data_IF_486993222572
#
_entry.id   IF_486993222572
#
_cell.length_a   1.000
_cell.length_b   1.000
_cell.length_c   1.000
_cell.angle_alpha   90.00
_cell.angle_beta   90.00
_cell.angle_gamma   90.00
#
_symmetry.space_group_name_H-M   'P 1'
#
loop_
_entity.id
_entity.type
_entity.pdbx_description
1 polymer ?
#
# COMPACT_ATOMS: atom_id res chain seq x y z
N UNK A 1 -16.04 10.11 4.18
CA UNK A 1 -15.43 10.82 2.70
C UNK A 1 -15.68 9.60 1.65
N UNK A 2 -16.01 9.54 0.51
CA UNK A 2 -15.73 8.77 -0.47
C UNK A 2 -14.43 8.55 -1.12
N UNK A 3 -14.21 7.41 -1.41
CA UNK A 3 -13.15 7.44 -1.97
C UNK A 3 -12.79 6.33 -3.11
N UNK A 4 -11.98 6.20 -3.92
CA UNK A 4 -12.07 5.52 -5.49
C UNK A 4 -10.73 4.79 -5.58
N UNK A 5 -10.56 3.98 -5.96
CA UNK A 5 -9.72 3.28 -5.98
C UNK A 5 -9.34 3.37 -8.01
N UNK A 6 -8.50 3.50 -8.33
CA UNK A 6 -7.69 4.07 -9.73
C UNK A 6 -6.41 3.34 -9.84
N UNK A 7 -6.11 2.55 -11.03
CA UNK A 7 -4.92 1.64 -11.44
C UNK A 7 -3.95 2.77 -12.10
N UNK A 8 -2.79 2.98 -11.53
CA UNK A 8 -1.21 3.88 -11.63
C UNK A 8 -1.67 4.18 -12.83
N UNK A 9 -1.61 5.18 -13.44
CA UNK A 9 -1.29 5.48 -15.19
C UNK A 9 -0.22 6.28 -15.14
N UNK A 10 0.48 6.28 -16.40
CA UNK A 10 1.62 7.50 -16.77
C UNK A 10 1.41 8.70 -16.48
N UNK A 11 0.30 9.30 -16.78
CA UNK A 11 0.27 10.82 -16.27
C UNK A 11 0.22 11.13 -14.86
N UNK A 12 0.08 9.99 -13.89
CA UNK A 12 -0.04 10.53 -12.41
C UNK A 12 1.01 11.03 -11.86
N UNK A 13 2.33 10.90 -12.24
CA UNK A 13 3.59 10.78 -12.22
C UNK A 13 3.80 12.15 -11.42
N UNK A 14 2.83 13.58 -11.73
CA UNK A 14 3.03 14.64 -11.41
C UNK A 14 2.27 15.16 -10.34
N UNK A 15 1.36 14.82 -10.05
CA UNK A 15 0.17 14.69 -9.05
C UNK A 15 0.96 13.66 -8.06
N UNK A 16 1.35 12.86 -8.02
CA UNK A 16 1.97 12.12 -7.64
C UNK A 16 3.59 12.48 -6.38
N UNK A 17 4.24 13.05 -7.28
CA UNK A 17 5.52 13.75 -6.72
C UNK A 17 4.79 15.02 -5.66
N UNK A 18 3.60 15.71 -6.12
CA UNK A 18 2.99 16.42 -5.20
C UNK A 18 2.62 15.97 -4.21
N UNK A 19 2.12 14.75 -3.99
CA UNK A 19 1.26 14.11 -2.86
C UNK A 19 2.31 13.81 -1.67
N UNK A 20 3.63 12.81 -2.77
CA UNK A 20 4.74 12.71 -1.56
C UNK A 20 6.16 13.57 -0.94
N UNK A 21 5.66 14.55 -1.67
CA UNK A 21 6.66 15.89 -1.39
C UNK A 21 5.56 16.03 0.41
N UNK A 22 4.58 16.63 -0.05
CA UNK A 22 3.40 16.63 1.10
C UNK A 22 3.32 16.42 1.79
N UNK A 23 3.53 14.68 2.18
CA UNK A 23 3.27 13.67 2.74
C UNK A 23 5.11 13.32 3.41
N UNK A 24 5.69 13.29 2.61
CA UNK A 24 6.96 13.00 3.07
C UNK A 24 7.56 12.79 4.37
N UNK A 25 7.49 13.82 5.46
CA UNK A 25 7.88 14.01 6.86
C UNK A 25 7.07 13.28 7.17
N UNK A 26 5.65 13.40 7.13
CA UNK A 26 4.66 12.23 7.38
C UNK A 26 4.74 10.73 7.99
N UNK A 27 5.06 10.67 6.40
CA UNK A 27 5.42 9.08 5.83
C UNK A 27 6.85 8.53 6.65
N UNK A 28 7.74 9.35 6.90
CA UNK A 28 9.26 9.25 7.07
C UNK A 28 8.86 8.60 8.46
N UNK A 29 8.10 8.88 9.90
CA UNK A 29 7.61 9.04 10.60
C UNK A 29 7.42 7.47 11.10
N UNK A 30 6.84 6.88 10.12
CA UNK A 30 6.29 5.46 10.56
C UNK A 30 7.30 4.38 9.74
N UNK A 31 7.56 4.74 8.30
CA UNK A 31 8.10 3.75 7.51
C UNK A 31 9.97 4.58 6.81
N UNK A 32 10.56 3.26 7.02
CA UNK A 32 11.97 4.02 6.09
C UNK A 32 12.07 4.77 5.12
N UNK A 33 13.18 6.08 4.80
CA UNK A 33 12.82 6.98 3.81
C UNK A 33 13.25 6.47 2.78
N UNK A 34 12.90 6.92 1.85
CA UNK A 34 13.40 6.45 0.69
C UNK A 34 14.30 7.66 0.27
N UNK A 35 15.48 7.15 -1.21
CA UNK A 35 16.47 7.89 -1.44
C UNK A 35 15.33 9.47 -1.60
N UNK A 36 16.58 10.47 -1.44
CA UNK A 36 15.98 11.99 -2.07
C UNK A 36 15.64 11.99 -3.56
N UNK A 37 16.64 11.46 -4.27
CA UNK A 37 16.60 11.18 -5.41
C UNK A 37 14.79 10.68 -6.33
N UNK A 38 14.42 10.42 -5.35
CA UNK A 38 12.69 9.45 -5.50
C UNK A 38 11.66 10.95 -5.54
N UNK A 39 12.54 12.02 -4.97
CA UNK A 39 11.39 12.99 -4.38
C UNK A 39 12.11 14.10 -6.06
N UNK A 40 11.58 13.52 -7.13
CA UNK A 40 11.53 14.58 -8.39
C UNK A 40 10.84 14.05 -9.14
N UNK A 41 10.36 15.04 -10.60
CA UNK A 41 9.72 14.71 -11.53
C UNK A 41 10.56 12.94 -11.97
N UNK A 42 11.68 13.01 -12.38
CA UNK A 42 12.36 11.76 -12.92
C UNK A 42 12.16 10.55 -12.09
N UNK A 43 12.28 10.63 -10.78
CA UNK A 43 12.42 9.44 -9.42
C UNK A 43 10.80 9.56 -9.36
N UNK A 44 10.13 9.95 -9.91
CA UNK A 44 8.51 9.36 -9.54
C UNK A 44 8.29 8.57 -10.91
N UNK A 45 8.51 9.60 -11.99
CA UNK A 45 8.57 8.67 -13.34
C UNK A 45 8.97 7.24 -13.65
N UNK A 46 10.06 6.91 -13.12
CA UNK A 46 10.92 6.08 -12.94
C UNK A 46 10.45 4.92 -11.83
N UNK A 47 9.86 4.79 -10.81
CA UNK A 47 8.87 4.29 -10.51
C UNK A 47 7.69 3.61 -10.87
N UNK A 48 6.67 4.98 -11.36
CA UNK A 48 5.38 4.57 -11.86
C UNK A 48 5.70 3.61 -13.14
N UNK A 49 6.31 3.59 -13.97
CA UNK A 49 7.32 3.54 -15.42
C UNK A 49 7.19 2.10 -14.75
N UNK A 50 8.41 1.36 -13.51
CA UNK A 50 8.90 0.37 -13.17
C UNK A 50 7.55 -0.29 -12.70
N UNK A 51 6.67 0.55 -11.55
CA UNK A 51 5.45 -0.25 -11.38
C UNK A 51 4.23 -0.83 -12.48
N UNK A 52 4.17 0.37 -13.52
CA UNK A 52 2.85 -0.15 -14.29
C UNK A 52 3.48 -1.68 -15.54
N UNK A 53 5.25 -1.76 -15.33
CA UNK A 53 5.79 -3.03 -15.98
C UNK A 53 5.71 -3.94 -15.29
N UNK A 54 5.94 -4.01 -14.04
CA UNK A 54 5.48 -4.57 -13.01
C UNK A 54 4.28 -5.32 -13.10
N UNK A 55 2.91 -4.45 -13.19
CA UNK A 55 1.83 -4.77 -13.54
C UNK A 55 1.28 -5.47 -14.72
N UNK A 56 2.24 -5.20 -16.07
CA UNK A 56 1.88 -6.08 -17.01
C UNK A 56 2.72 -7.25 -17.27
N UNK A 57 3.23 -7.52 -15.85
CA UNK A 57 3.87 -9.21 -15.69
C UNK A 57 3.24 -10.08 -15.13
N UNK A 58 2.08 -9.55 -14.48
CA UNK A 58 1.67 -9.99 -13.63
C UNK A 58 2.06 -9.85 -11.81
N UNK A 59 2.96 -8.86 -11.86
CA UNK A 59 3.93 -9.19 -10.21
C UNK A 59 3.03 -8.07 -9.47
N UNK A 60 2.83 -6.77 -9.59
CA UNK A 60 1.97 -5.96 -8.99
C UNK A 60 0.69 -5.34 -9.56
N UNK A 61 -0.18 -5.10 -8.71
CA UNK A 61 -1.28 -4.04 -8.34
C UNK A 61 -1.33 -2.58 -7.90
N UNK A 62 -0.74 -1.60 -8.73
CA UNK A 62 -0.62 -0.75 -8.44
C UNK A 62 -1.66 0.54 -8.24
N UNK A 63 -2.12 0.77 -7.20
CA UNK A 63 -3.90 1.31 -6.78
C UNK A 63 -3.16 3.25 -6.67
N UNK A 64 -4.07 4.12 -6.59
CA UNK A 64 -3.79 5.67 -6.26
C UNK A 64 -5.21 5.47 -5.38
N UNK A 65 -5.59 5.96 -4.14
CA UNK A 65 -6.72 6.18 -3.58
C UNK A 65 -7.05 8.18 -3.89
N UNK A 66 -8.22 7.93 -4.40
CA UNK A 66 -8.63 9.09 -4.90
C UNK A 66 -9.68 9.88 -4.32
N UNK A 67 -10.11 10.95 -3.84
CA UNK A 67 -11.26 11.46 -3.74
C UNK A 67 -12.35 11.77 -4.76
N UNK A 68 -13.46 12.38 -4.96
CA UNK A 68 -14.40 12.26 -5.48
C UNK A 68 -14.09 13.42 -6.94
N UNK A 69 -13.11 14.44 -6.29
CA UNK A 69 -12.63 15.51 -7.09
C UNK A 69 -11.30 14.74 -7.97
N UNK A 70 -10.75 13.78 -7.48
CA UNK A 70 -9.37 13.39 -8.40
C UNK A 70 -8.50 13.14 -7.50
N UNK A 71 -8.41 14.11 -6.44
CA UNK A 71 -7.41 14.82 -5.79
C UNK A 71 -6.70 13.16 -4.82
N UNK A 72 -5.45 13.12 -4.87
CA UNK A 72 -4.74 11.45 -4.42
C UNK A 72 -4.32 11.86 -3.24
N UNK A 73 -5.74 10.66 -2.11
CA UNK A 73 -5.56 10.48 -0.74
C UNK A 73 -4.58 9.71 -0.22
N UNK A 74 -4.02 8.89 -0.90
CA UNK A 74 -3.15 7.79 -0.62
C UNK A 74 -2.62 7.03 -1.92
N UNK A 75 -2.00 5.86 -1.37
CA UNK A 75 -1.48 5.00 -2.51
C UNK A 75 -2.02 3.03 -1.63
N UNK A 76 -2.23 2.52 -2.61
CA UNK A 76 -2.51 1.29 -2.07
C UNK A 76 -1.74 -0.02 -2.83
N UNK A 77 -1.16 -1.28 -2.51
CA UNK A 77 -0.48 -1.95 -4.03
C UNK A 77 -0.81 -3.52 -3.67
N UNK A 78 -1.19 -4.25 -4.09
CA UNK A 78 -0.23 -5.58 -4.38
C UNK A 78 0.50 -5.74 -4.99
N UNK A 79 1.95 -6.54 -4.35
CA UNK A 79 3.25 -6.03 -5.10
C UNK A 79 3.57 -8.13 -4.41
N UNK A 80 4.76 -8.15 -5.29
CA UNK A 80 5.44 -9.91 -4.80
C UNK A 80 4.30 -10.45 -5.30
N UNK A 81 2.89 -10.66 -6.22
CA UNK A 81 2.24 -11.31 -6.50
C UNK A 81 3.36 -12.81 -7.47
N UNK A 82 2.78 -13.59 -6.05
CA UNK A 82 3.05 -15.37 -6.88
C UNK A 82 2.32 -16.21 -7.41
N UNK A 83 2.81 -16.31 -8.65
CA UNK A 83 1.06 -17.12 -9.17
C UNK A 83 0.95 -18.39 -8.55
N UNK A 84 1.97 -19.14 -8.30
CA UNK A 84 2.21 -20.59 -8.01
C UNK A 84 1.42 -20.31 -6.38
N UNK A 85 1.90 -19.52 -5.46
CA UNK A 85 0.89 -19.72 -4.21
C UNK A 85 -0.15 -18.93 -3.93
N UNK A 86 -0.63 -18.00 -5.51
CA UNK A 86 -1.42 -17.32 -5.40
C UNK A 86 -1.71 -16.19 -4.12
N UNK A 87 -0.99 -15.43 -3.94
CA UNK A 87 -0.74 -14.49 -2.57
C UNK A 87 -0.20 -13.23 -3.61
N UNK A 88 -0.24 -12.26 -2.81
CA UNK A 88 0.13 -11.01 -3.17
C UNK A 88 0.52 -10.46 -1.85
N UNK A 89 1.41 -9.55 -1.44
CA UNK A 89 1.33 -8.88 -0.68
C UNK A 89 0.77 -7.45 -0.43
N UNK A 90 0.30 -7.00 -0.02
CA UNK A 90 -0.46 -5.48 0.88
C UNK A 90 0.30 -4.41 1.22
N UNK A 91 -0.31 -3.01 0.63
CA UNK A 91 1.23 -2.41 0.74
C UNK A 91 0.18 -0.94 1.06
N UNK A 92 0.20 -0.22 1.99
CA UNK A 92 -0.32 1.15 1.81
C UNK A 92 0.08 2.25 2.74
N UNK A 93 -0.36 3.54 2.12
CA UNK A 93 -0.03 4.88 3.12
C UNK A 93 -0.89 5.78 2.41
N UNK A 94 -1.68 6.46 3.58
CA UNK A 94 -2.56 7.71 3.54
C UNK A 94 -2.08 8.77 3.79
N UNK A 95 -2.36 10.33 3.14
CA UNK A 95 -2.10 11.48 3.66
C UNK A 95 -2.62 11.59 5.05
N UNK A 96 -1.25 12.54 5.85
CA UNK A 96 -1.52 12.96 6.81
C UNK A 96 -2.77 14.13 7.36
N UNK A 97 -3.44 14.39 6.07
CA UNK A 97 -4.90 15.33 5.86
C UNK A 97 -6.15 14.31 6.45
N UNK A 98 -5.90 13.25 5.51
CA UNK A 98 -6.65 11.74 5.45
C UNK A 98 -6.40 11.74 6.31
N UNK A 99 -5.84 10.88 7.24
CA UNK A 99 -5.97 10.03 8.78
C UNK A 99 -7.60 9.98 9.33
N UNK A 100 -7.42 9.10 9.77
CA UNK A 100 -8.50 9.25 11.16
C UNK A 100 -9.90 9.23 10.24
N UNK A 101 -9.80 8.96 8.83
CA UNK A 101 -10.91 9.36 8.47
C UNK A 101 -11.77 7.98 7.78
N UNK A 102 -11.08 7.17 8.16
CA UNK A 102 -11.60 5.32 8.14
C UNK A 102 -11.54 5.21 6.36
N UNK A 103 -10.15 6.20 5.48
CA UNK A 103 -9.82 6.40 4.21
C UNK A 103 -9.15 4.48 3.76
N UNK A 104 -8.29 4.15 4.73
CA UNK A 104 -7.32 3.13 4.26
C UNK A 104 -8.13 2.27 4.72
N UNK A 105 -9.26 1.94 5.67
CA UNK A 105 -9.93 0.67 5.74
C UNK A 105 -10.85 0.73 4.40
N UNK A 106 -11.88 2.03 4.07
CA UNK A 106 -12.45 1.58 3.19
C UNK A 106 -11.84 1.14 1.83
N UNK A 107 -10.31 1.69 1.78
CA UNK A 107 -9.40 1.43 0.43
C UNK A 107 -9.23 -0.18 0.58
N UNK A 108 -8.97 -0.60 1.44
CA UNK A 108 -8.53 -2.12 1.94
C UNK A 108 -9.49 -2.95 1.83
N UNK A 109 -10.97 -2.51 2.32
CA UNK A 109 -12.11 -3.32 1.72
C UNK A 109 -12.81 -3.65 0.43
N UNK A 110 -12.45 -2.27 -0.32
CA UNK A 110 -12.75 -2.10 -1.86
C UNK A 110 -11.44 -2.35 -2.72
N UNK A 111 -10.11 -2.73 -2.12
CA UNK A 111 -9.38 -3.51 -3.02
C UNK A 111 -9.92 -5.22 -2.59
N UNK A 112 -9.71 -5.40 -1.59
CA UNK A 112 -9.95 -6.86 -1.15
C UNK A 112 -11.19 -7.65 -2.46
N UNK A 113 -12.55 -6.70 -2.42
CA UNK A 113 -13.33 -6.90 -3.24
C UNK A 113 -12.91 -6.88 -4.59
N UNK A 114 -12.14 -5.67 -4.98
CA UNK A 114 -11.81 -5.81 -6.66
C UNK A 114 -10.44 -7.31 -7.02
N UNK A 115 -10.13 -7.78 -6.01
CA UNK A 115 -8.77 -8.64 -6.19
C UNK A 115 -10.00 -10.19 -6.20
N UNK A 116 -11.05 -10.39 -5.21
CA UNK A 116 -11.98 -11.49 -5.61
C UNK A 116 -12.49 -11.75 -6.96
N UNK A 117 -12.42 -10.18 -7.10
CA UNK A 117 -13.74 -10.17 -9.01
C UNK A 117 -12.86 -10.14 -10.23
N UNK A 118 -11.32 -9.60 -9.70
CA UNK A 118 -10.49 -9.68 -10.83
C UNK A 118 -9.11 -9.94 -10.89
N UNK A 119 -8.63 -10.55 -9.97
CA UNK A 119 -7.40 -11.49 -9.60
C UNK A 119 -8.14 -13.30 -9.57
N UNK A 120 -6.72 -13.64 -9.47
CA UNK A 120 -6.88 -15.58 -9.29
C UNK A 120 -5.99 -15.67 -7.94
N UNK A 121 -5.58 -14.52 -7.33
CA UNK A 121 -5.19 -14.44 -6.15
C UNK A 121 -6.41 -15.23 -5.10
N UNK A 122 -5.85 -15.87 -4.11
CA UNK A 122 -7.04 -16.66 -3.91
C UNK A 122 -6.66 -16.35 -2.26
N UNK A 123 -4.63 -15.32 -2.02
CA UNK A 123 -4.55 -14.78 -0.26
C UNK A 123 -4.35 -13.25 -0.84
N UNK A 124 -4.02 -12.55 0.06
CA UNK A 124 -3.38 -11.56 0.39
C UNK A 124 -2.51 -11.29 1.51
N UNK A 125 -1.32 -11.40 1.88
CA UNK A 125 -0.19 -10.96 3.00
C UNK A 125 -0.49 -10.11 3.19
N UNK A 126 0.10 -9.36 4.82
CA UNK A 126 0.57 -7.97 5.32
C UNK A 126 1.07 -8.34 6.04
N UNK A 127 2.19 -7.44 6.54
CA UNK A 127 3.17 -7.16 7.61
C UNK A 127 2.60 -5.43 7.81
N UNK A 128 2.68 -5.61 9.42
CA UNK A 128 2.58 -4.24 9.95
C UNK A 128 3.39 -4.18 10.96
N UNK A 129 4.93 -3.18 11.06
CA UNK A 129 5.75 -2.86 12.14
C UNK A 129 5.04 -3.24 13.81
N UNK A 130 5.67 -3.62 14.61
CA UNK A 130 4.83 -4.39 15.99
C UNK A 130 4.40 -2.62 16.50
N UNK A 131 5.22 -1.34 16.12
CA UNK A 131 4.69 -0.43 16.77
C UNK A 131 3.61 0.47 15.82
N UNK A 132 3.07 0.25 14.83
CA UNK A 132 2.65 0.90 13.88
C UNK A 132 1.31 0.49 14.30
N UNK A 133 0.54 1.10 15.83
CA UNK A 133 -0.68 1.06 16.48
C UNK A 133 -1.74 1.20 15.08
N UNK A 134 -2.11 1.44 14.15
CA UNK A 134 -2.73 1.98 13.42
C UNK A 134 -3.10 0.78 12.44
N UNK A 135 -1.79 0.87 11.79
CA UNK A 135 -1.91 -0.13 9.94
C UNK A 135 -2.03 -1.59 10.91
N UNK A 136 -1.86 -2.15 12.20
CA UNK A 136 -2.37 -3.46 13.05
C UNK A 136 -3.89 -3.44 13.23
N UNK A 137 -4.57 -2.58 13.39
CA UNK A 137 -6.08 -2.42 13.97
C UNK A 137 -6.26 -2.15 12.70
N UNK A 138 -6.01 -1.59 11.49
CA UNK A 138 -6.77 -1.83 10.27
C UNK A 138 -6.59 -3.15 9.03
N UNK A 139 -5.37 -3.82 9.46
CA UNK A 139 -5.50 -5.17 9.28
C UNK A 139 -6.94 -5.83 9.70
N UNK A 140 -6.12 -6.00 11.04
CA UNK A 140 -7.60 -6.66 11.98
C UNK A 140 -9.07 -6.15 11.90
N UNK A 141 -9.61 -5.02 11.48
CA UNK A 141 -10.62 -4.57 11.57
C UNK A 141 -10.98 -4.86 9.80
N UNK A 142 -10.55 -5.38 9.04
CA UNK A 142 -10.88 -5.73 7.51
C UNK A 142 -10.83 -7.13 7.45
N UNK A 143 -10.08 -7.96 8.29
CA UNK A 143 -10.98 -9.43 8.18
C UNK A 143 -9.50 -9.99 7.86
N UNK A 144 -8.26 -9.48 8.57
CA UNK A 144 -7.24 -10.63 8.37
C UNK A 144 -6.56 -11.06 9.78
N UNK A 145 -6.01 -12.02 9.39
CA UNK A 145 -5.86 -12.88 10.63
C UNK A 145 -4.10 -12.58 11.09
N UNK A 146 -3.65 -12.67 12.23
CA UNK A 146 -2.91 -12.79 12.49
C UNK A 146 -1.94 -14.43 12.36
N UNK A 147 -0.83 -13.87 11.58
CA UNK A 147 -0.19 -16.03 11.46
C UNK A 147 0.79 -15.54 12.10
N UNK A 148 1.67 -14.98 12.53
CA UNK A 148 2.78 -15.03 13.13
C UNK A 148 3.87 -13.43 13.51
N UNK A 149 4.20 -13.29 14.84
CA UNK A 149 5.00 -12.80 15.26
C UNK A 149 6.72 -12.84 14.89
N UNK A 150 6.87 -11.87 13.62
CA UNK A 150 8.40 -11.72 12.88
C UNK A 150 9.28 -11.00 13.83
N UNK A 151 10.28 -11.57 14.39
CA UNK A 151 11.56 -10.95 15.26
C UNK A 151 12.24 -10.26 13.97
N UNK A 152 13.12 -8.77 14.24
CA UNK A 152 14.01 -8.54 13.54
C UNK A 152 13.41 -8.57 12.13
N UNK A 153 12.07 -7.77 11.81
CA UNK A 153 11.93 -7.56 10.47
C UNK A 153 12.15 -6.73 9.62
N UNK A 154 12.49 -5.84 10.41
CA UNK A 154 12.94 -4.32 9.21
C UNK A 154 13.87 -3.58 9.90
N UNK A 155 14.87 -2.59 9.96
CA UNK A 155 15.80 -2.10 10.27
C UNK A 155 14.79 -0.15 10.11
N UNK A 156 14.44 -0.01 11.13
CA UNK A 156 14.16 1.67 10.98
C UNK A 156 14.51 2.17 12.65
N UNK A 157 14.70 3.48 12.12
CA UNK A 157 15.23 4.51 13.10
C UNK A 157 16.30 4.05 13.67
N UNK A 158 17.01 3.28 12.88
CA UNK A 158 18.68 2.68 13.58
C UNK A 158 18.34 1.70 14.66
N UNK A 159 16.94 1.07 14.65
CA UNK A 159 17.16 0.06 15.62
C UNK A 159 15.94 -1.28 14.67
N UNK A 160 16.49 -2.49 14.78
CA UNK A 160 15.31 -3.86 14.42
C UNK A 160 14.08 -3.48 14.89
N UNK A 161 13.13 -3.85 14.59
CA UNK A 161 11.74 -3.91 14.60
C UNK A 161 11.13 -5.53 13.94
N UNK A 162 9.86 -5.62 14.85
CA UNK A 162 9.66 -6.73 14.81
C UNK A 162 8.61 -6.50 14.22
N UNK A 163 7.55 -7.14 13.35
CA UNK A 163 6.60 -7.15 12.67
C UNK A 163 5.33 -8.48 12.61
N UNK A 164 3.97 -7.86 12.62
CA UNK A 164 2.98 -8.72 12.77
C UNK A 164 2.86 -9.26 11.24
N UNK A 165 2.74 -10.74 10.81
CA UNK A 165 2.24 -11.07 9.61
C UNK A 165 0.30 -11.73 9.55
N UNK A 166 0.10 -10.75 8.83
CA UNK A 166 -1.36 -10.92 8.20
C UNK A 166 -1.73 -11.63 7.49
N UNK A 167 -2.55 -12.60 7.09
CA UNK A 167 -3.22 -13.17 6.01
C UNK A 167 -4.82 -13.13 5.95
N UNK A 168 -5.26 -12.80 4.72
CA UNK A 168 -7.10 -13.05 4.39
C UNK A 168 -7.03 -13.57 3.10
N UNK A 169 -7.49 -14.71 3.81
CA UNK A 169 -8.50 -15.49 2.44
C UNK A 169 -9.49 -14.80 1.72
N UNK A 170 -9.19 -14.65 0.15
CA UNK A 170 -10.11 -13.90 -0.82
C UNK A 170 -11.50 -14.66 -0.68
N UNK A 171 -12.45 -14.29 -0.32
CA UNK A 171 -13.54 -15.23 -0.80
C UNK A 171 -14.16 -14.84 -2.16
N UNK A 172 -14.69 -15.56 -2.78
CA UNK A 172 -15.14 -15.70 -4.83
C UNK A 172 -17.15 -15.98 -4.00
#
# INVERSE_FOLDING_TARGET
MEVFLHLLHSNDAGDLLEFELENREWFEAFVPARDDSFYSNAGVAEQVTNFLKEYDNGEMIPMLIKDANGTICGRINVRDIDQNAESGELGYRVGHVFGSKGIASNAVRTLLIYLAENSSLKYVDAYALVGNVGSNKILSNTGFELVEHVENYAVFKGKNQDANYYRKALSV
#
